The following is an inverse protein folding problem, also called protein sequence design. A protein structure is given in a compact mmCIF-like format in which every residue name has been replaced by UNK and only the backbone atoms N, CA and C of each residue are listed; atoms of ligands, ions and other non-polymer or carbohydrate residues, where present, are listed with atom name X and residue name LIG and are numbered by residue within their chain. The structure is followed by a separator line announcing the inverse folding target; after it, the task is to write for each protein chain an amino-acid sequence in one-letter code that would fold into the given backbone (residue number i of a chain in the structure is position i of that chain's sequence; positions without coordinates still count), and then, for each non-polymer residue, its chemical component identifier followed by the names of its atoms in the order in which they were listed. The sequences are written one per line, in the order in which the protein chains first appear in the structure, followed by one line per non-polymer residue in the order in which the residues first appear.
data_IF_109801676615
#
_entry.id   IF_109801676615
#
_cell.length_a   1.000
_cell.length_b   1.000
_cell.length_c   1.000
_cell.angle_alpha   90.00
_cell.angle_beta   90.00
_cell.angle_gamma   90.00
#
_symmetry.space_group_name_H-M   'P 1'
#
loop_
_entity.id
_entity.type
_entity.pdbx_description
1 polymer ?
#
# COMPACT_ATOMS: atom_id res chain seq x y z
N UNK A 1 -1.72 -1.20 14.39
CA UNK A 1 -3.05 -1.48 14.15
C UNK A 1 -3.04 -2.45 14.19
N UNK A 2 -1.60 -3.09 13.57
CA UNK A 2 -1.11 -4.93 12.90
C UNK A 2 -0.77 -5.08 14.69
N UNK A 3 0.36 -4.62 14.90
CA UNK A 3 0.41 -4.95 16.35
C UNK A 3 -0.59 -5.30 17.38
N UNK A 4 -1.97 -4.79 17.57
CA UNK A 4 -2.86 -5.12 18.06
C UNK A 4 -3.56 -6.07 17.68
N UNK A 5 -3.88 -6.74 16.46
CA UNK A 5 -4.33 -7.39 15.86
C UNK A 5 -3.69 -8.78 16.27
N UNK A 6 -2.43 -8.93 16.31
CA UNK A 6 -1.29 -9.45 16.23
C UNK A 6 0.01 -9.35 16.71
N UNK A 7 0.23 -9.33 17.82
CA UNK A 7 1.30 -9.01 19.03
C UNK A 7 2.38 -9.70 18.37
N UNK A 8 3.75 -8.77 18.29
CA UNK A 8 5.49 -9.12 17.36
C UNK A 8 5.35 -9.54 16.41
N UNK A 9 4.18 -9.85 15.72
CA UNK A 9 4.48 -10.30 14.20
C UNK A 9 5.41 -9.73 13.35
N UNK A 10 5.31 -8.25 13.73
CA UNK A 10 6.63 -7.48 12.47
C UNK A 10 7.62 -7.08 13.85
N UNK A 11 8.08 -7.63 14.66
CA UNK A 11 8.78 -7.07 15.46
C UNK A 11 8.55 -5.75 16.58
N UNK A 12 9.49 -5.27 17.00
CA UNK A 12 9.47 -3.66 17.05
C UNK A 12 8.95 -2.83 16.48
N UNK A 13 8.54 -1.87 16.87
CA UNK A 13 8.41 -0.14 16.16
C UNK A 13 9.69 -0.24 15.13
N UNK A 14 11.00 -0.03 15.96
CA UNK A 14 12.01 0.08 15.33
C UNK A 14 12.63 -0.73 14.00
N UNK A 15 12.56 -1.80 14.45
CA UNK A 15 12.96 -3.27 13.26
C UNK A 15 11.72 -3.05 12.24
N UNK A 16 10.29 -2.96 12.78
CA UNK A 16 9.49 -2.54 11.49
C UNK A 16 9.91 -1.62 10.62
N UNK A 17 9.93 -0.47 11.06
CA UNK A 17 11.00 0.62 10.11
C UNK A 17 11.73 0.45 9.46
N UNK A 18 12.66 0.16 9.80
CA UNK A 18 14.07 0.07 9.71
C UNK A 18 14.02 -1.27 8.17
N UNK A 19 12.89 -1.90 8.57
CA UNK A 19 13.04 -3.60 7.78
C UNK A 19 11.81 -3.35 6.43
N UNK A 20 11.00 -2.47 6.73
CA UNK A 20 9.76 -2.13 5.62
C UNK A 20 9.89 -1.00 5.28
N UNK A 21 9.26 -0.10 6.62
CA UNK A 21 8.85 1.55 6.19
C UNK A 21 9.57 2.30 5.27
N UNK A 22 10.71 2.79 6.02
CA UNK A 22 12.06 3.24 5.57
C UNK A 22 12.73 2.91 4.09
N UNK A 23 12.65 1.61 3.78
CA UNK A 23 12.91 1.35 2.25
C UNK A 23 11.97 1.41 1.77
N UNK A 24 11.00 1.38 1.54
CA UNK A 24 9.39 1.57 0.81
C UNK A 24 8.87 2.96 0.57
N UNK A 25 9.36 3.72 1.32
CA UNK A 25 9.55 5.13 1.01
C UNK A 25 10.68 5.71 0.42
N UNK A 26 11.69 5.04 0.49
CA UNK A 26 13.08 5.40 0.13
C UNK A 26 13.00 5.15 -1.64
N UNK A 27 12.27 4.33 -1.99
CA UNK A 27 11.97 3.33 -3.66
C UNK A 27 10.91 4.51 -4.01
N UNK A 28 10.01 4.87 -3.49
CA UNK A 28 8.82 5.66 -4.07
C UNK A 28 9.39 7.09 -4.22
N UNK A 29 10.24 7.66 -4.21
CA UNK A 29 10.94 9.09 -4.66
C UNK A 29 10.84 9.21 -5.75
N UNK A 30 11.04 10.22 -6.49
CA UNK A 30 11.17 10.84 -7.90
C UNK A 30 12.66 10.30 -8.25
N UNK A 31 13.88 10.74 -7.00
CA UNK A 31 14.86 10.79 -6.41
C UNK A 31 15.68 9.37 -6.93
N UNK A 32 14.66 8.14 -6.52
CA UNK A 32 15.20 7.04 -6.05
C UNK A 32 16.15 6.33 -7.39
N UNK A 33 16.94 5.86 -6.43
CA UNK A 33 18.37 5.22 -7.90
C UNK A 33 17.30 3.59 -8.26
N UNK A 34 17.69 2.90 -8.94
CA UNK A 34 17.19 1.46 -9.46
C UNK A 34 16.88 0.67 -8.88
N UNK A 35 18.36 0.46 -7.55
CA UNK A 35 18.40 -0.27 -6.41
C UNK A 35 17.84 -0.14 -5.63
N UNK A 36 17.53 1.14 -5.06
CA UNK A 36 15.66 1.62 -4.15
C UNK A 36 14.17 1.18 -4.88
N UNK A 37 13.93 0.94 -5.63
CA UNK A 37 13.09 0.82 -5.97
C UNK A 37 12.92 -0.92 -6.56
N UNK A 38 13.77 -1.43 -6.42
CA UNK A 38 13.82 -2.76 -6.38
C UNK A 38 13.99 -4.09 -4.54
N UNK A 39 14.50 -2.80 -4.29
CA UNK A 39 14.55 -3.16 -2.73
C UNK A 39 13.22 -3.25 -2.33
N UNK A 40 12.68 -1.73 -2.22
CA UNK A 40 11.27 -1.28 -2.22
C UNK A 40 10.28 -2.26 -2.52
N UNK A 41 10.36 -3.11 -3.66
CA UNK A 41 9.36 -3.79 -4.38
C UNK A 41 9.29 -5.05 -3.57
N UNK A 42 10.54 -5.82 -3.33
CA UNK A 42 10.76 -6.66 -2.84
C UNK A 42 10.23 -6.87 -0.75
N UNK A 43 10.99 -5.54 -0.47
CA UNK A 43 10.29 -5.01 1.31
C UNK A 43 8.43 -5.40 1.02
N UNK A 44 7.95 -4.54 0.14
CA UNK A 44 6.28 -4.72 -0.15
C UNK A 44 6.18 -6.24 -0.69
N UNK A 45 6.62 -6.48 -1.22
CA UNK A 45 6.12 -7.72 -1.17
C UNK A 45 6.09 -8.76 -0.08
N UNK A 46 7.43 -9.15 0.35
CA UNK A 46 7.12 -9.65 1.51
C UNK A 46 6.35 -9.22 2.51
N UNK A 47 6.15 -7.71 2.77
CA UNK A 47 4.87 -7.46 3.63
C UNK A 47 3.54 -7.60 3.97
N UNK A 48 3.25 -7.71 2.27
CA UNK A 48 1.98 -8.38 1.88
C UNK A 48 1.95 -9.74 1.86
N UNK A 49 2.64 -10.46 1.23
CA UNK A 49 2.90 -12.12 2.03
C UNK A 49 2.80 -12.76 3.24
N UNK A 50 3.65 -11.44 3.88
CA UNK A 50 3.24 -11.93 5.71
C UNK A 50 1.67 -11.73 6.36
N UNK A 51 0.97 -10.83 5.43
CA UNK A 51 -0.28 -10.11 5.86
C UNK A 51 -1.12 -10.78 5.34
N UNK A 52 -1.00 -11.55 4.48
CA UNK A 52 -2.09 -12.38 3.62
C UNK A 52 -2.82 -13.86 4.31
N UNK A 53 -2.39 -14.09 5.82
CA UNK A 53 -2.77 -15.34 5.99
C UNK A 53 -4.26 -14.45 6.82
N UNK A 54 -4.06 -13.41 7.48
CA UNK A 54 -5.40 -12.39 8.30
C UNK A 54 -5.77 -11.51 7.66
N UNK A 55 -5.55 -11.05 6.65
CA UNK A 55 -6.44 -9.72 6.04
C UNK A 55 -7.66 -10.42 4.72
N UNK A 56 -8.27 -10.19 5.25
CA UNK A 56 -9.66 -10.59 4.39
C UNK A 56 -10.39 -8.82 3.44
N UNK A 57 -9.53 -8.86 2.19
CA UNK A 57 -9.96 -7.82 1.49
C UNK A 57 -10.59 -8.37 0.26
N UNK A 58 -12.01 -7.62 -0.26
CA UNK A 58 -12.78 -7.81 -0.71
C UNK A 58 -13.01 -6.43 -1.53
N UNK A 59 -12.89 -7.04 -2.76
CA UNK A 59 -13.13 -5.67 -3.56
C UNK A 59 -14.97 -5.36 -4.00
N UNK A 60 -14.87 -4.06 -4.63
CA UNK A 60 -16.50 -4.17 -5.15
C UNK A 60 -16.66 -5.25 -6.38
N UNK A 61 -16.02 -5.85 -6.86
CA UNK A 61 -16.43 -7.31 -7.74
C UNK A 61 -17.30 -8.01 -7.31
N UNK A 62 -17.33 -7.59 -5.65
CA UNK A 62 -18.32 -8.91 -4.73
C UNK A 62 -20.06 -8.53 -5.55
N UNK A 63 -20.26 -7.22 -5.15
CA UNK A 63 -20.88 -6.40 -5.58
C UNK A 63 -21.70 -6.19 -7.27
N UNK A 64 -20.83 -6.47 -7.96
CA UNK A 64 -20.98 -5.79 -9.62
C UNK A 64 -21.84 -6.91 -9.78
N UNK A 65 -22.70 -8.24 -9.56
CA UNK A 65 -23.76 -8.62 -10.17
C UNK A 65 -25.07 -8.88 -9.21
N UNK A 66 -25.38 -7.87 -8.27
CA UNK A 66 -26.42 -7.08 -7.61
C UNK A 66 -26.56 -5.50 -7.49
N UNK A 67 -25.38 -4.69 -7.87
CA UNK A 67 -25.86 -3.46 -8.06
C UNK A 67 -25.75 -3.14 -9.45
N UNK A 68 -26.52 -1.70 -9.99
CA UNK A 68 -26.41 -1.23 -11.17
C UNK A 68 -24.64 -0.74 -11.48
N UNK A 69 -24.42 -0.11 -12.70
CA UNK A 69 -23.25 -0.10 -12.83
C UNK A 69 -22.40 0.88 -12.30
N UNK A 70 -21.65 1.25 -11.55
CA UNK A 70 -20.31 2.45 -11.19
C UNK A 70 -20.21 2.98 -12.07
N UNK A 71 -20.23 4.51 -12.27
CA UNK A 71 -20.01 5.50 -13.23
C UNK A 71 -19.03 6.50 -12.64
N UNK A 72 -17.51 6.65 -13.06
CA UNK A 72 -16.66 7.46 -12.26
C UNK A 72 -16.00 8.36 -13.18
N UNK A 73 -16.01 9.97 -12.70
CA UNK A 73 -15.57 10.81 -14.08
C UNK A 73 -14.43 11.50 -13.50
N UNK A 74 -13.46 11.90 -13.79
CA UNK A 74 -12.49 12.81 -13.46
C UNK A 74 -12.79 13.74 -14.31
N UNK A 75 -13.34 15.01 -13.64
CA UNK A 75 -13.27 16.70 -14.13
C UNK A 75 -11.82 17.24 -13.66
N UNK A 76 -11.07 17.69 -14.66
CA UNK A 76 -10.14 18.96 -14.97
C UNK A 76 -10.50 19.89 -14.93
N UNK A 77 -10.38 20.77 -14.12
CA UNK A 77 -11.00 22.09 -14.26
C UNK A 77 -9.14 23.04 -14.55
N UNK A 78 -9.77 23.70 -15.47
CA UNK A 78 -8.54 25.05 -15.41
C UNK A 78 -8.74 26.49 -14.21
N UNK A 79 -7.44 26.35 -13.42
CA UNK A 79 -7.91 27.90 -12.53
C UNK A 79 -8.08 28.65 -13.59
N UNK A 80 -8.75 30.13 -12.49
CA UNK A 80 -9.38 31.15 -13.02
C UNK A 80 -7.48 31.71 -13.11
N UNK A 81 -7.43 33.64 -14.06
CA UNK A 81 -6.46 33.87 -13.38
C UNK A 81 -6.19 34.91 -12.22
N UNK A 82 -5.70 35.17 -11.63
CA UNK A 82 -5.66 36.06 -10.54
C UNK A 82 -6.18 37.81 -11.20
#
# INVERSE_FOLDING_TARGET
MVNFIKENLLGSLKEFRNRFINPIQNGQCADSTPADVRLMKNRSHVLHQLMSGFIQRRDFSVLMSCLPPKHEYVVSVRMTPL
#
